data_IF_587292851224
#
_entry.id   IF_587292851224
#
_cell.length_a   1.000
_cell.length_b   1.000
_cell.length_c   1.000
_cell.angle_alpha   90.00
_cell.angle_beta   90.00
_cell.angle_gamma   90.00
#
_symmetry.space_group_name_H-M   'P 1'
#
loop_
_entity.id
_entity.type
_entity.pdbx_description
1 polymer ?
#
# COMPACT_ATOMS: atom_id res chain seq x y z
N UNK A 1 55.04 -0.68 31.70
CA UNK A 1 53.35 -1.49 32.01
C UNK A 1 52.47 0.21 32.45
N UNK A 2 52.40 1.06 31.77
CA UNK A 2 51.60 2.39 32.22
C UNK A 2 50.69 2.86 31.40
N UNK A 3 50.95 1.91 30.10
CA UNK A 3 50.07 2.84 28.96
C UNK A 3 48.52 2.79 28.44
N UNK A 4 48.16 1.27 29.38
CA UNK A 4 46.69 1.15 28.89
C UNK A 4 45.21 1.26 29.43
N UNK A 5 45.63 2.56 30.47
CA UNK A 5 44.71 2.24 31.70
C UNK A 5 43.75 3.89 30.82
N UNK A 6 44.38 4.29 30.17
CA UNK A 6 43.13 5.22 30.44
C UNK A 6 41.98 5.29 28.90
N UNK A 7 41.87 4.03 28.46
CA UNK A 7 40.58 3.70 27.23
C UNK A 7 39.45 3.84 28.17
N UNK A 8 38.94 3.63 29.55
CA UNK A 8 37.73 3.22 29.82
C UNK A 8 37.03 3.94 30.10
N UNK A 9 36.64 5.12 29.54
CA UNK A 9 36.01 6.17 30.16
C UNK A 9 35.24 7.29 28.91
N UNK A 10 35.01 6.24 27.60
CA UNK A 10 34.53 6.91 26.37
C UNK A 10 33.32 6.57 26.66
N UNK A 11 32.29 8.25 27.85
CA UNK A 11 30.64 7.76 27.73
C UNK A 11 30.17 7.57 26.69
N UNK A 12 29.19 6.94 26.71
CA UNK A 12 28.40 6.77 25.63
C UNK A 12 27.78 8.54 24.97
N UNK A 13 27.39 7.90 23.73
CA UNK A 13 27.46 9.43 23.15
C UNK A 13 26.07 10.11 23.90
N UNK A 14 25.73 11.39 23.72
CA UNK A 14 24.79 11.75 24.07
C UNK A 14 23.25 11.34 23.66
N UNK A 15 22.05 10.80 24.14
CA UNK A 15 21.04 10.58 23.30
C UNK A 15 20.67 11.66 22.25
N UNK A 16 20.53 12.61 22.19
CA UNK A 16 20.46 13.87 21.35
C UNK A 16 21.55 13.32 20.10
N UNK A 17 22.70 13.10 20.11
CA UNK A 17 23.85 12.85 19.27
C UNK A 17 23.31 11.76 18.32
N UNK A 18 22.87 10.81 18.90
CA UNK A 18 21.92 9.02 18.38
C UNK A 18 20.86 9.80 17.66
N UNK A 19 19.78 10.79 17.81
CA UNK A 19 19.03 11.10 17.47
C UNK A 19 19.43 12.06 16.10
N UNK A 20 20.02 12.96 16.40
CA UNK A 20 20.04 13.78 15.16
C UNK A 20 21.04 13.07 14.09
N UNK A 21 21.55 11.52 14.42
CA UNK A 21 22.11 10.78 13.17
C UNK A 21 21.22 10.48 12.75
N UNK A 22 20.37 9.52 13.28
CA UNK A 22 19.00 8.49 13.12
C UNK A 22 18.42 9.47 11.40
N UNK A 23 17.91 11.12 12.05
CA UNK A 23 16.34 11.66 11.16
C UNK A 23 17.47 12.20 10.09
N UNK A 24 18.96 12.42 10.09
CA UNK A 24 19.75 13.12 9.23
C UNK A 24 20.29 11.49 8.19
N UNK A 25 20.42 10.57 8.37
CA UNK A 25 20.70 9.06 7.70
C UNK A 25 19.52 9.00 7.30
N UNK A 26 18.59 9.14 7.72
CA UNK A 26 16.85 9.25 7.08
C UNK A 26 16.80 9.86 6.04
N UNK A 27 16.63 11.11 5.99
CA UNK A 27 17.07 11.83 5.26
C UNK A 27 17.92 11.43 3.73
N UNK A 28 19.37 11.32 4.05
CA UNK A 28 19.87 10.43 2.94
C UNK A 28 19.75 9.67 1.96
N UNK A 29 18.94 8.39 3.04
CA UNK A 29 18.74 7.20 3.02
C UNK A 29 17.60 6.88 1.88
N UNK A 30 16.45 8.19 2.27
CA UNK A 30 15.27 9.22 1.21
C UNK A 30 15.54 9.29 -0.57
N UNK A 31 16.24 10.52 0.23
CA UNK A 31 16.91 10.90 -1.45
C UNK A 31 17.45 10.04 -1.93
N UNK A 32 18.44 9.34 -1.54
CA UNK A 32 19.38 7.79 -2.29
C UNK A 32 18.32 7.40 -3.11
N UNK A 33 17.15 6.71 -2.30
CA UNK A 33 16.54 5.80 -2.87
C UNK A 33 15.33 6.42 -3.54
N UNK A 34 14.69 7.62 -3.57
CA UNK A 34 14.15 8.42 -4.97
C UNK A 34 14.38 8.44 -5.88
N UNK A 35 15.95 8.69 -5.53
CA UNK A 35 17.01 8.87 -7.12
C UNK A 35 16.77 7.37 -8.04
N UNK A 36 17.25 6.90 -6.93
CA UNK A 36 17.39 5.04 -7.41
C UNK A 36 15.81 4.80 -8.13
N UNK A 37 14.93 5.21 -7.65
CA UNK A 37 13.61 4.89 -8.20
C UNK A 37 13.13 5.58 -9.46
N UNK A 38 13.91 6.70 -9.58
CA UNK A 38 13.64 7.37 -11.06
C UNK A 38 14.59 6.38 -12.08
N UNK A 39 14.99 5.06 -12.44
CA UNK A 39 15.62 4.65 -12.67
C UNK A 39 15.01 2.97 -12.83
N UNK A 40 13.96 2.63 -12.06
CA UNK A 40 13.69 1.74 -11.74
C UNK A 40 11.79 1.60 -12.34
N UNK A 41 11.34 0.33 -12.82
CA UNK A 41 10.30 0.54 -13.57
C UNK A 41 9.00 0.62 -12.89
N UNK A 42 9.06 0.86 -11.41
CA UNK A 42 8.21 1.15 -10.16
C UNK A 42 7.52 2.45 -10.60
N UNK A 43 8.11 3.33 -11.59
CA UNK A 43 7.21 4.25 -11.60
C UNK A 43 6.17 4.07 -12.69
N UNK A 44 6.50 3.86 -13.89
CA UNK A 44 5.61 2.84 -15.08
C UNK A 44 4.52 2.22 -14.45
N UNK A 45 4.67 0.89 -14.01
CA UNK A 45 3.98 0.72 -12.57
C UNK A 45 3.20 1.44 -11.92
N UNK A 46 2.89 2.23 -11.84
CA UNK A 46 2.48 3.32 -10.64
C UNK A 46 1.37 4.04 -11.50
N UNK A 47 1.78 4.66 -12.66
CA UNK A 47 1.02 5.38 -13.85
C UNK A 47 -0.44 4.19 -14.18
N UNK A 48 0.75 2.90 -14.70
CA UNK A 48 -0.21 1.83 -14.91
C UNK A 48 -1.28 1.27 -14.78
N UNK A 49 -0.66 0.70 -13.21
CA UNK A 49 -1.33 0.64 -12.17
C UNK A 49 -2.85 1.46 -12.47
N UNK A 50 -2.96 2.47 -11.55
CA UNK A 50 -3.80 3.91 -11.57
C UNK A 50 -4.79 3.61 -12.85
N UNK A 51 -4.00 4.07 -14.10
CA UNK A 51 -4.57 4.70 -15.47
C UNK A 51 -5.59 2.98 -16.04
N UNK A 52 -4.54 1.81 -15.91
CA UNK A 52 -5.24 1.02 -16.88
C UNK A 52 -6.84 0.40 -16.24
N UNK A 53 -7.06 0.33 -14.62
CA UNK A 53 -7.64 0.35 -13.67
C UNK A 53 -8.97 1.15 -14.28
N UNK A 54 -8.84 2.66 -13.92
CA UNK A 54 -9.89 3.73 -14.25
C UNK A 54 -10.39 3.55 -15.69
N UNK A 55 -9.52 3.25 -16.86
CA UNK A 55 -9.82 2.23 -17.95
C UNK A 55 -10.71 1.19 -18.43
N UNK A 56 -10.23 0.31 -16.97
CA UNK A 56 -11.02 -0.57 -17.24
C UNK A 56 -12.07 -0.51 -16.86
N UNK A 57 -12.57 0.21 -15.43
CA UNK A 57 -13.74 0.53 -14.57
C UNK A 57 -15.03 1.40 -15.54
N UNK A 58 -14.37 1.83 -16.20
CA UNK A 58 -14.76 2.97 -17.51
C UNK A 58 -15.31 2.07 -18.48
N UNK A 59 -14.72 1.04 -19.24
CA UNK A 59 -15.33 0.23 -20.24
C UNK A 59 -16.25 -0.97 -19.69
N UNK A 60 -15.88 -1.45 -18.55
CA UNK A 60 -16.95 -2.30 -17.81
C UNK A 60 -18.31 -1.47 -17.35
N UNK A 61 -18.30 -0.68 -17.26
CA UNK A 61 -19.32 0.28 -16.49
C UNK A 61 -19.92 0.86 -18.42
N UNK A 62 -19.47 1.27 -19.22
CA UNK A 62 -19.76 1.98 -19.95
C UNK A 62 -21.01 0.53 -21.08
N UNK A 63 -20.37 -0.43 -20.93
CA UNK A 63 -21.19 -1.81 -21.83
C UNK A 63 -21.97 -2.23 -21.32
N UNK A 64 -22.35 -2.12 -19.72
CA UNK A 64 -23.09 -2.64 -18.58
C UNK A 64 -24.20 -1.98 -17.93
N UNK A 65 -23.93 -0.25 -18.82
CA UNK A 65 -24.27 0.95 -18.07
C UNK A 65 -26.29 0.69 -18.13
N UNK A 66 -26.72 -0.55 -18.74
CA UNK A 66 -28.62 -0.61 -18.80
C UNK A 66 -28.55 -1.69 -18.04
N UNK A 67 -27.56 -2.44 -17.44
CA UNK A 67 -27.83 -3.37 -16.68
C UNK A 67 -27.41 -2.88 -14.99
N UNK A 68 -26.82 -2.09 -14.94
CA UNK A 68 -26.27 -1.32 -13.37
C UNK A 68 -27.06 0.08 -12.72
N UNK A 69 -27.77 0.51 -13.57
CA UNK A 69 -28.51 2.18 -13.68
C UNK A 69 -29.99 1.88 -14.01
N UNK A 70 -31.06 2.05 -12.89
CA UNK A 70 -32.14 2.65 -13.45
C UNK A 70 -32.20 4.15 -13.39
N UNK A 71 -32.88 4.67 -14.63
CA UNK A 71 -33.03 5.64 -15.07
C UNK A 71 -33.53 6.90 -14.07
N UNK A 72 -33.56 7.24 -13.14
CA UNK A 72 -34.27 8.56 -12.45
C UNK A 72 -33.32 8.73 -11.26
N UNK A 73 -32.01 7.54 -10.48
CA UNK A 73 -31.95 7.32 -9.28
C UNK A 73 -30.16 8.25 -9.52
N UNK A 74 -29.64 8.43 -8.74
CA UNK A 74 -28.48 9.10 -8.85
C UNK A 74 -26.90 8.21 -9.18
N UNK A 75 -26.65 8.20 -9.99
CA UNK A 75 -25.50 7.20 -10.44
C UNK A 75 -24.09 6.99 -9.73
N UNK A 76 -24.24 8.12 -8.91
CA UNK A 76 -22.72 8.43 -8.22
C UNK A 76 -22.58 7.58 -7.20
N UNK A 77 -23.39 6.81 -6.11
CA UNK A 77 -23.03 5.59 -5.24
C UNK A 77 -22.81 4.80 -5.84
N UNK A 78 -23.80 3.90 -7.12
CA UNK A 78 -23.84 2.84 -7.63
C UNK A 78 -22.39 3.01 -8.41
N UNK A 79 -21.67 3.84 -9.11
CA UNK A 79 -20.80 3.86 -9.87
C UNK A 79 -19.31 4.11 -9.20
N UNK A 80 -19.29 4.29 -8.00
CA UNK A 80 -18.87 4.88 -7.05
C UNK A 80 -18.24 3.70 -6.54
N UNK A 81 -19.19 2.92 -5.42
CA UNK A 81 -19.10 1.25 -4.92
C UNK A 81 -18.70 0.13 -6.22
N UNK A 82 -19.46 0.23 -7.35
CA UNK A 82 -18.51 -0.44 -8.31
C UNK A 82 -17.24 -0.34 -8.85
N UNK A 83 -17.12 1.00 -9.04
CA UNK A 83 -15.17 1.34 -9.38
C UNK A 83 -14.51 0.96 -8.18
N UNK A 84 -14.82 0.79 -6.87
CA UNK A 84 -14.30 0.77 -5.61
C UNK A 84 -13.79 -0.70 -5.36
N UNK A 85 -14.77 -1.54 -5.87
CA UNK A 85 -15.13 -2.96 -5.53
C UNK A 85 -14.30 -3.59 -6.76
N UNK A 86 -13.97 -3.16 -7.81
CA UNK A 86 -13.25 -3.32 -8.90
C UNK A 86 -11.79 -3.01 -8.79
N UNK A 87 -11.37 -1.76 -8.32
CA UNK A 87 -10.09 -1.33 -7.48
C UNK A 87 -9.87 -2.39 -6.60
N UNK A 88 -10.88 -2.14 -5.52
CA UNK A 88 -10.31 -3.63 -4.46
C UNK A 88 -9.86 -5.02 -5.03
N UNK A 89 -10.50 -5.64 -5.73
CA UNK A 89 -10.62 -7.00 -5.87
C UNK A 89 -8.89 -6.69 -7.18
N UNK A 90 -8.67 -6.18 -8.13
CA UNK A 90 -8.13 -6.00 -9.35
C UNK A 90 -7.09 -5.39 -9.45
N UNK A 91 -6.98 -4.25 -8.48
CA UNK A 91 -5.78 -3.37 -7.93
C UNK A 91 -4.95 -3.46 -6.64
N UNK A 92 -6.09 -3.61 -5.52
CA UNK A 92 -5.35 -3.31 -4.54
C UNK A 92 -4.62 -4.19 -4.12
N UNK A 93 -4.80 -6.08 -3.95
CA UNK A 93 -3.86 -6.49 -3.32
C UNK A 93 -3.06 -6.92 -4.59
N UNK A 94 -3.33 -7.23 -5.30
CA UNK A 94 -2.30 -7.83 -6.50
C UNK A 94 -1.09 -6.62 -6.98
N UNK A 95 -1.66 -5.74 -7.17
CA UNK A 95 -0.64 -4.58 -7.62
C UNK A 95 0.56 -4.19 -5.92
N UNK A 96 -0.15 -4.07 -5.02
CA UNK A 96 0.73 -4.07 -3.50
C UNK A 96 2.06 -4.74 -3.50
N UNK A 97 2.01 -6.33 -4.09
CA UNK A 97 2.39 -7.62 -4.39
C UNK A 97 3.41 -7.47 -5.36
N UNK A 98 3.11 -6.78 -6.56
CA UNK A 98 3.89 -6.32 -7.34
C UNK A 98 5.19 -5.42 -7.47
N UNK A 99 4.06 -4.28 -6.65
CA UNK A 99 5.04 -3.11 -6.34
C UNK A 99 5.80 -3.39 -5.40
N UNK A 100 6.16 -4.12 -4.39
CA UNK A 100 6.23 -4.28 -3.06
C UNK A 100 7.51 -5.19 -3.89
N UNK A 101 7.24 -6.12 -4.39
CA UNK A 101 8.54 -7.08 -5.09
C UNK A 101 9.62 -6.54 -5.65
N UNK A 102 9.06 -5.47 -6.44
CA UNK A 102 9.92 -4.84 -7.75
C UNK A 102 10.34 -3.59 -7.34
N UNK A 103 10.22 -3.01 -5.98
CA UNK A 103 10.69 -2.56 -5.65
C UNK A 103 12.08 -2.88 -4.96
N UNK A 104 12.35 -4.39 -4.25
CA UNK A 104 13.29 -4.64 -3.71
C UNK A 104 13.96 -5.90 -4.99
N UNK A 105 13.64 -6.27 -6.10
CA UNK A 105 13.97 -6.65 -7.14
C UNK A 105 15.88 -6.51 -7.59
N UNK A 106 15.56 -4.88 -7.81
CA UNK A 106 16.85 -4.70 -7.75
C UNK A 106 18.30 -4.84 -7.03
N UNK A 107 17.90 -5.11 -6.23
CA UNK A 107 18.83 -5.17 -4.54
C UNK A 107 19.08 -6.86 -4.46
N UNK A 108 18.69 -7.54 -5.04
CA UNK A 108 18.95 -9.21 -5.11
C UNK A 108 19.47 -9.32 -5.79
N UNK A 109 19.49 -8.77 -7.28
CA UNK A 109 20.12 -8.84 -8.68
C UNK A 109 21.33 -8.26 -8.67
N UNK A 110 21.86 -6.95 -8.02
CA UNK A 110 23.24 -6.36 -8.61
C UNK A 110 24.07 -6.28 -7.12
N UNK A 111 24.00 -7.41 -6.15
CA UNK A 111 25.19 -7.88 -4.70
C UNK A 111 24.66 -6.72 -3.92
N UNK A 112 23.70 -5.55 -4.66
CA UNK A 112 23.39 -4.40 -4.09
C UNK A 112 24.06 -3.83 -2.51
N UNK A 113 23.41 -4.80 -1.97
CA UNK A 113 23.12 -4.99 -0.27
C UNK A 113 24.88 -5.38 0.27
N UNK A 114 25.94 -5.79 -0.53
CA UNK A 114 27.30 -5.63 -0.06
C UNK A 114 27.52 -3.87 -0.28
N UNK A 115 27.11 -3.05 -1.17
CA UNK A 115 27.79 -1.71 -1.33
C UNK A 115 26.38 -0.54 -0.55
N UNK A 116 25.47 -1.23 -0.42
CA UNK A 116 24.92 -0.30 0.73
C UNK A 116 24.86 -0.48 2.01
N UNK A 117 25.56 -1.54 2.48
CA UNK A 117 26.43 -2.45 3.81
C UNK A 117 27.68 -1.35 4.27
N UNK A 118 28.21 -0.92 3.01
CA UNK A 118 29.06 -0.63 3.36
C UNK A 118 29.46 1.18 3.42
N UNK A 119 28.66 1.61 2.92
CA UNK A 119 28.40 3.11 3.69
C UNK A 119 28.21 2.99 5.10
N UNK A 120 28.50 3.96 5.37
CA UNK A 120 28.35 4.78 7.12
C UNK A 120 26.67 5.47 6.89
N UNK A 121 25.95 4.40 7.02
CA UNK A 121 24.85 4.57 7.15
C UNK A 121 23.71 3.46 7.66
N UNK A 122 22.95 3.79 8.77
CA UNK A 122 22.37 2.54 10.04
C UNK A 122 21.36 1.95 8.92
N UNK A 123 21.57 0.73 9.26
CA UNK A 123 20.79 -0.39 8.43
C UNK A 123 19.28 -0.30 8.28
N UNK A 124 18.91 0.30 9.57
CA UNK A 124 17.11 0.50 10.12
C UNK A 124 16.59 1.75 9.36
N UNK A 125 17.17 3.00 9.60
CA UNK A 125 16.66 4.04 8.64
C UNK A 125 17.38 3.67 6.84
N UNK A 126 17.85 3.15 6.45
CA UNK A 126 17.39 2.53 4.84
C UNK A 126 16.51 1.52 4.76
N UNK A 127 16.20 0.70 5.68
CA UNK A 127 14.84 -0.15 5.15
C UNK A 127 13.62 0.88 5.64
N UNK A 128 13.79 1.75 6.31
CA UNK A 128 12.41 2.73 6.59
C UNK A 128 12.19 3.49 5.31
N UNK A 129 12.99 4.13 4.85
CA UNK A 129 13.31 5.34 3.95
C UNK A 129 13.11 3.90 2.47
N UNK A 130 13.14 3.29 2.37
CA UNK A 130 12.40 2.64 1.29
C UNK A 130 11.38 2.13 1.45
N UNK A 131 10.66 1.56 2.31
CA UNK A 131 8.98 1.30 2.58
C UNK A 131 8.48 2.72 2.68
N UNK A 132 8.79 3.72 3.47
CA UNK A 132 8.48 5.12 2.66
C UNK A 132 7.97 5.55 1.46
N UNK A 133 9.05 5.23 0.40
CA UNK A 133 9.21 5.43 -0.57
C UNK A 133 7.93 4.41 -1.75
N UNK A 134 7.79 2.95 -0.72
CA UNK A 134 7.18 2.18 -1.34
C UNK A 134 5.66 3.07 -1.44
N UNK A 135 5.13 3.01 0.16
CA UNK A 135 3.99 3.59 1.09
C UNK A 135 3.80 4.93 -0.02
N UNK A 136 4.87 5.86 -0.56
CA UNK A 136 4.03 6.94 -1.29
C UNK A 136 3.85 6.52 -3.05
N UNK A 137 4.27 5.71 -3.40
CA UNK A 137 4.33 5.03 -4.96
C UNK A 137 2.97 4.76 -4.73
N UNK A 138 2.36 3.89 -3.71
CA UNK A 138 0.72 3.53 -3.48
C UNK A 138 -0.30 4.81 -3.22
N UNK A 139 0.65 5.58 -2.28
CA UNK A 139 -0.38 6.72 -2.22
C UNK A 139 -0.45 7.38 -3.60
N UNK A 140 0.63 7.32 -4.42
CA UNK A 140 0.17 7.89 -5.78
C UNK A 140 -0.55 7.24 -6.79
N UNK A 141 -0.48 6.03 -6.67
CA UNK A 141 -1.66 5.50 -7.76
C UNK A 141 -2.97 5.45 -7.31
N UNK A 142 -3.14 5.46 -5.65
CA UNK A 142 -4.67 5.61 -4.98
C UNK A 142 -5.07 6.96 -5.53
N UNK A 143 -4.10 8.40 -5.29
CA UNK A 143 -4.25 9.53 -6.27
C UNK A 143 -4.62 9.59 -7.40
N UNK A 144 -4.07 8.62 -8.31
CA UNK A 144 -4.62 8.57 -10.13
C UNK A 144 -5.75 7.83 -10.16
N UNK A 145 -6.27 7.03 -9.31
CA UNK A 145 -7.51 6.18 -9.08
C UNK A 145 -8.62 6.98 -8.98
N UNK A 146 -8.63 7.61 -7.77
CA UNK A 146 -9.37 9.10 -7.15
C UNK A 146 -9.69 9.63 -8.52
N UNK A 147 -8.62 10.45 -8.98
CA UNK A 147 -8.79 11.28 -10.65
C UNK A 147 -9.65 10.49 -11.35
N UNK A 148 -8.97 9.36 -11.86
CA UNK A 148 -9.66 8.79 -12.71
C UNK A 148 -11.05 8.47 -12.74
N UNK A 149 -11.28 7.77 -11.34
CA UNK A 149 -12.92 7.51 -11.30
C UNK A 149 -13.52 8.92 -11.45
N UNK A 150 -13.37 10.37 -10.84
CA UNK A 150 -13.98 11.32 -11.55
C UNK A 150 -13.97 11.32 -12.67
N UNK A 151 -12.92 11.44 -13.18
CA UNK A 151 -12.48 11.77 -15.01
C UNK A 151 -13.59 10.96 -15.63
N UNK A 152 -13.31 9.71 -15.50
CA UNK A 152 -14.10 8.95 -16.56
C UNK A 152 -15.63 8.96 -15.95
N UNK A 153 -15.83 9.35 -14.61
CA UNK A 153 -17.41 9.62 -14.12
C UNK A 153 -17.73 10.84 -14.86
N UNK A 154 -17.44 11.71 -15.56
CA UNK A 154 -17.36 12.99 -15.81
C UNK A 154 -17.78 13.03 -17.32
N UNK A 155 -16.52 11.85 -17.70
CA UNK A 155 -16.67 11.10 -18.96
C UNK A 155 -18.10 10.82 -19.67
N UNK A 156 -18.46 9.64 -18.64
CA UNK A 156 -19.52 8.96 -18.84
C UNK A 156 -21.03 9.81 -19.17
N UNK A 157 -21.16 10.62 -18.38
CA UNK A 157 -22.17 11.99 -18.42
C UNK A 157 -21.95 12.58 -19.55
N UNK A 158 -20.97 12.73 -20.09
CA UNK A 158 -20.89 13.61 -21.60
C UNK A 158 -21.21 12.34 -22.28
N UNK A 159 -21.27 11.05 -22.57
CA UNK A 159 -21.26 10.03 -23.27
C UNK A 159 -22.96 9.49 -23.74
N UNK A 160 -23.13 9.68 -22.17
CA UNK A 160 -24.23 9.06 -22.03
C UNK A 160 -25.24 9.98 -21.01
N UNK A 161 -25.84 11.16 -21.48
CA UNK A 161 -26.53 12.39 -20.96
C UNK A 161 -27.88 11.73 -19.95
N UNK A 162 -28.53 10.66 -20.61
CA UNK A 162 -29.69 10.00 -19.98
C UNK A 162 -29.07 9.50 -18.76
N UNK A 163 -28.13 9.16 -18.25
CA UNK A 163 -27.95 8.76 -16.82
C UNK A 163 -27.77 10.20 -15.52
N UNK A 164 -27.56 11.56 -16.24
CA UNK A 164 -27.96 12.61 -15.29
C UNK A 164 -26.41 13.12 -14.42
N UNK A 165 -25.07 12.29 -14.94
CA UNK A 165 -23.67 12.24 -13.93
C UNK A 165 -23.65 13.47 -14.30
N UNK A 166 -24.13 14.51 -14.95
CA UNK A 166 -23.22 15.83 -14.93
C UNK A 166 -24.47 16.90 -13.84
N UNK A 167 -25.74 16.50 -13.49
CA UNK A 167 -26.17 17.22 -12.60
C UNK A 167 -26.22 17.05 -11.27
N UNK A 168 -25.80 15.37 -11.03
CA UNK A 168 -25.91 14.53 -10.09
C UNK A 168 -24.47 15.20 -9.01
N UNK A 169 -24.59 15.75 -7.54
CA UNK A 169 -23.28 15.95 -7.10
C UNK A 169 -22.41 14.52 -6.74
N UNK A 170 -20.95 14.48 -7.24
CA UNK A 170 -20.65 13.49 -7.09
C UNK A 170 -19.89 13.84 -5.08
N UNK A 171 -20.17 13.16 -4.50
CA UNK A 171 -20.05 13.08 -2.71
C UNK A 171 -18.77 12.88 -2.78
N UNK A 172 -17.62 14.17 -2.86
CA UNK A 172 -16.54 14.19 -3.03
C UNK A 172 -15.80 13.36 -1.30
N UNK A 173 -16.22 14.32 -0.60
CA UNK A 173 -16.09 13.77 1.04
C UNK A 173 -16.62 12.72 1.20
N UNK A 174 -16.88 11.92 1.41
CA UNK A 174 -17.47 10.32 1.24
C UNK A 174 -16.62 9.56 0.21
N UNK A 175 -16.06 10.00 -0.43
CA UNK A 175 -15.25 9.37 -1.61
C UNK A 175 -13.77 9.42 -0.94
N UNK A 176 -13.09 10.26 -1.18
CA UNK A 176 -11.84 11.04 -0.51
C UNK A 176 -11.92 9.95 0.47
N UNK A 177 -12.87 10.34 2.02
CA UNK A 177 -13.07 9.32 2.91
C UNK A 177 -12.36 7.53 2.90
N UNK A 178 -13.63 7.43 1.63
CA UNK A 178 -13.06 5.81 1.41
C UNK A 178 -12.35 5.33 1.01
N UNK A 179 -11.08 6.05 -0.10
CA UNK A 179 -10.03 6.08 -0.49
C UNK A 179 -8.92 6.27 0.08
N UNK A 180 -9.06 7.21 1.43
CA UNK A 180 -8.11 7.05 2.71
C UNK A 180 -8.29 5.85 3.71
N UNK A 181 -9.12 5.24 3.99
CA UNK A 181 -9.46 4.35 4.68
C UNK A 181 -9.11 2.79 3.69
N UNK A 182 -9.53 2.46 2.76
CA UNK A 182 -8.69 1.60 1.79
C UNK A 182 -7.13 1.89 1.68
N UNK A 183 -6.85 2.74 1.66
CA UNK A 183 -5.42 3.20 1.79
C UNK A 183 -4.69 2.41 3.03
N UNK A 184 -4.98 3.18 4.41
CA UNK A 184 -4.59 2.87 5.34
C UNK A 184 -5.08 1.34 5.97
N UNK A 185 -6.20 0.45 5.07
CA UNK A 185 -6.12 -0.49 5.29
C UNK A 185 -5.11 -1.77 4.63
N UNK A 186 -4.91 -1.03 3.31
CA UNK A 186 -3.58 -1.73 2.71
C UNK A 186 -2.29 -1.56 2.72
N UNK A 187 -1.81 -0.23 3.82
CA UNK A 187 -0.29 -0.65 4.64
C UNK A 187 0.06 -1.85 4.99
N UNK A 188 -1.25 -2.56 5.92
CA UNK A 188 -1.04 -3.92 6.14
C UNK A 188 -0.41 -4.77 5.54
N UNK A 189 -0.78 -4.64 4.37
CA UNK A 189 -0.35 -5.98 3.39
C UNK A 189 1.00 -5.60 2.76
N UNK A 190 1.29 -4.10 2.35
CA UNK A 190 2.41 -3.61 1.77
C UNK A 190 3.59 -4.07 2.91
N UNK A 191 3.33 -3.52 3.89
CA UNK A 191 4.35 -4.11 5.06
C UNK A 191 4.57 -5.43 5.26
N UNK A 192 3.39 -6.36 4.95
CA UNK A 192 4.12 -7.67 5.50
C UNK A 192 4.60 -8.41 3.74
N UNK A 193 4.12 -7.64 2.84
CA UNK A 193 4.67 -7.92 1.04
C UNK A 193 6.47 -7.47 0.90
N UNK A 194 6.46 -6.14 1.95
CA UNK A 194 7.68 -5.64 1.62
C UNK A 194 8.82 -6.69 2.81
N UNK A 195 8.24 -7.04 3.79
CA UNK A 195 8.86 -8.06 4.78
C UNK A 195 9.53 -9.43 3.96
N UNK A 196 8.43 -9.89 3.54
CA UNK A 196 8.69 -11.07 2.94
C UNK A 196 9.41 -10.86 1.60
N UNK A 197 9.60 -9.72 0.42
CA UNK A 197 10.02 -9.43 -0.66
C UNK A 197 11.70 -9.04 0.15
N UNK A 198 11.94 -8.66 1.52
CA UNK A 198 13.58 -8.51 1.83
C UNK A 198 14.02 -9.72 2.70
N UNK A 199 13.44 -10.85 3.00
CA UNK A 199 13.73 -12.14 3.58
C UNK A 199 14.17 -12.78 2.67
N UNK A 200 13.12 -13.32 1.75
CA UNK A 200 13.81 -13.97 0.35
C UNK A 200 14.59 -13.41 -0.57
N UNK A 201 15.49 -13.82 -1.23
CA UNK A 201 16.68 -13.87 -2.06
C UNK A 201 16.30 -14.32 -3.35
N UNK A 202 15.17 -14.81 -3.48
CA UNK A 202 14.49 -14.70 -4.38
C UNK A 202 12.69 -14.21 -4.42
N UNK A 203 12.89 -13.19 -5.76
CA UNK A 203 12.32 -12.59 -5.65
C UNK A 203 10.87 -12.86 -6.21
N UNK A 204 10.63 -14.32 -7.15
CA UNK A 204 9.67 -15.13 -7.14
C UNK A 204 8.45 -15.55 -5.90
N UNK A 205 9.27 -15.61 -5.04
CA UNK A 205 8.74 -16.55 -4.10
C UNK A 205 7.68 -15.02 -2.87
N UNK A 206 8.05 -14.52 -2.62
CA UNK A 206 6.90 -13.04 -2.22
C UNK A 206 6.10 -13.12 -2.73
N UNK A 207 6.10 -13.23 -4.16
CA UNK A 207 5.12 -12.75 -5.04
C UNK A 207 4.00 -14.15 -4.94
N UNK A 208 4.83 -15.46 -5.29
CA UNK A 208 4.05 -16.33 -4.97
C UNK A 208 3.38 -16.55 -3.90
N UNK A 209 3.49 -16.49 -2.74
CA UNK A 209 2.73 -15.90 -1.59
C UNK A 209 1.68 -14.85 -1.62
N UNK A 210 2.22 -13.91 -2.15
CA UNK A 210 1.09 -12.56 -1.71
C UNK A 210 -0.17 -13.03 -3.08
N UNK A 211 0.00 -13.58 -4.46
CA UNK A 211 -0.77 -13.96 -5.10
C UNK A 211 -1.70 -15.24 -4.45
N UNK A 212 -1.47 -16.58 -3.88
CA UNK A 212 -1.41 -17.33 -3.32
C UNK A 212 -2.70 -16.52 -1.71
N UNK A 213 -2.10 -15.52 -1.61
CA UNK A 213 -2.79 -15.42 -0.09
C UNK A 213 -4.32 -14.52 -1.26
N UNK A 214 -3.77 -14.04 -1.87
CA UNK A 214 -5.00 -13.28 -2.93
C UNK A 214 -6.18 -14.33 -3.51
N UNK A 215 -5.69 -15.00 -3.58
CA UNK A 215 -6.44 -16.23 -4.06
C UNK A 215 -7.23 -16.66 -3.19
N UNK A 216 -6.73 -17.01 -1.95
CA UNK A 216 -7.36 -17.77 -0.95
C UNK A 216 -8.34 -16.73 -0.29
N UNK A 217 -7.96 -15.32 -0.32
CA UNK A 217 -8.80 -14.36 0.45
C UNK A 217 -10.29 -14.72 0.44
N UNK A 218 -10.68 -14.56 -1.31
CA UNK A 218 -12.51 -14.44 -1.52
C UNK A 218 -13.03 -15.90 -0.87
N UNK A 219 -12.10 -17.26 -0.81
CA UNK A 219 -13.00 -18.06 -0.10
C UNK A 219 -13.19 -18.65 1.11
N UNK A 220 -12.22 -17.25 2.17
CA UNK A 220 -12.16 -17.34 3.84
C UNK A 220 -13.22 -16.11 3.46
N UNK A 221 -13.24 -15.09 2.87
CA UNK A 221 -14.22 -14.21 3.74
C UNK A 221 -15.32 -14.41 4.58
N UNK A 222 -15.99 -15.62 4.27
CA UNK A 222 -17.17 -16.27 4.93
C UNK A 222 -17.06 -16.51 5.79
N UNK A 223 -15.72 -16.81 6.74
CA UNK A 223 -15.33 -17.31 8.00
C UNK A 223 -14.43 -16.12 9.24
N UNK A 224 -15.60 -15.34 9.91
CA UNK A 224 -15.15 -14.47 10.19
C UNK A 224 -13.90 -14.23 11.14
N UNK A 225 -13.81 -15.57 12.08
CA UNK A 225 -12.53 -15.35 12.78
C UNK A 225 -11.19 -15.25 11.90
N UNK A 226 -10.96 -15.93 10.84
CA UNK A 226 -9.50 -16.51 10.57
C UNK A 226 -9.75 -15.04 9.50
N UNK A 227 -10.86 -14.41 9.19
CA UNK A 227 -10.38 -13.24 8.12
C UNK A 227 -9.81 -12.41 8.88
N UNK A 228 -10.05 -12.12 9.84
CA UNK A 228 -9.22 -10.80 10.16
C UNK A 228 -8.26 -10.51 10.86
N UNK A 229 -7.55 -11.98 10.76
CA UNK A 229 -5.89 -12.53 10.69
C UNK A 229 -4.87 -12.64 9.64
N UNK A 230 -5.88 -12.21 8.01
CA UNK A 230 -5.11 -12.38 6.77
C UNK A 230 -5.61 -10.60 6.36
N UNK A 231 -4.16 -10.05 6.40
CA UNK A 231 -3.68 -9.30 5.68
C UNK A 231 -4.48 -8.64 4.67
N UNK A 232 -4.55 -9.83 3.95
CA UNK A 232 -4.82 -9.76 2.19
C UNK A 232 -6.19 -9.56 1.92
N UNK A 233 -7.17 -9.94 2.92
CA UNK A 233 -8.81 -9.58 3.29
C UNK A 233 -8.93 -8.11 3.23
N UNK A 234 -7.86 -7.14 3.47
CA UNK A 234 -8.59 -5.49 4.19
C UNK A 234 -8.93 -4.51 2.73
N UNK A 235 -8.49 -4.90 2.41
CA UNK A 235 -8.95 -4.19 1.34
C UNK A 235 -10.83 -4.44 0.54
N UNK A 236 -10.57 -5.69 0.52
CA UNK A 236 -11.83 -6.50 -0.21
C UNK A 236 -13.00 -5.82 1.29
N UNK A 237 -12.41 -5.89 2.44
CA UNK A 237 -13.85 -6.38 3.42
C UNK A 237 -13.74 -4.61 3.44
N UNK A 238 -13.24 -3.82 3.40
CA UNK A 238 -13.48 -2.63 3.62
C UNK A 238 -14.66 -1.92 2.02
N UNK A 239 -13.94 -2.22 1.11
CA UNK A 239 -14.60 -2.09 -0.19
C UNK A 239 -16.42 -2.91 0.18
N UNK A 240 -16.67 -4.37 0.22
CA UNK A 240 -17.86 -4.68 1.08
C UNK A 240 -18.79 -3.86 1.70
N UNK A 241 -17.86 -3.69 2.82
CA UNK A 241 -18.38 -2.99 4.09
C UNK A 241 -19.53 -1.56 3.66
N UNK A 242 -18.74 -1.03 2.67
CA UNK A 242 -19.10 0.22 1.62
C UNK A 242 -20.47 -0.43 0.97
N UNK A 243 -20.74 -1.42 0.33
CA UNK A 243 -21.98 -1.71 -0.33
C UNK A 243 -22.96 -2.31 0.35
N UNK A 244 -23.03 -1.86 1.74
CA UNK A 244 -24.43 -2.13 2.35
C UNK A 244 -24.57 -3.31 3.24
N UNK A 245 -23.46 -4.23 2.61
CA UNK A 245 -23.92 -5.44 3.13
C UNK A 245 -24.03 -5.57 4.36
N UNK A 246 -25.21 -6.13 5.37
CA UNK A 246 -25.59 -5.88 6.89
C UNK A 246 -24.59 -7.06 7.57
N UNK A 247 -23.98 -8.14 7.07
CA UNK A 247 -22.74 -9.12 7.32
C UNK A 247 -21.27 -8.60 7.46
N UNK A 248 -21.38 -7.63 7.21
CA UNK A 248 -19.95 -6.98 7.16
C UNK A 248 -19.03 -5.18 7.20
N UNK A 249 -20.16 -4.86 7.65
CA UNK A 249 -20.03 -3.81 8.79
C UNK A 249 -19.05 -3.31 9.12
N UNK A 250 -18.23 -3.58 8.74
CA UNK A 250 -16.63 -2.60 9.17
C UNK A 250 -16.57 -1.60 9.75
N UNK A 251 -17.57 -0.58 9.52
CA UNK A 251 -17.95 0.88 9.12
C UNK A 251 -18.59 1.12 10.83
N UNK A 252 -19.10 -0.07 11.20
CA UNK A 252 -19.97 0.30 12.19
C UNK A 252 -19.19 0.73 13.76
N UNK A 253 -17.90 0.13 13.47
CA UNK A 253 -17.40 0.45 15.30
C UNK A 253 -16.17 1.31 14.87
N UNK A 254 -16.65 2.01 15.10
CA UNK A 254 -15.54 3.28 14.62
C UNK A 254 -14.44 3.58 15.64
N UNK A 255 -13.66 3.19 16.22
CA UNK A 255 -12.53 2.94 17.72
C UNK A 255 -12.34 4.64 16.78
N UNK A 256 -12.53 5.85 18.05
CA UNK A 256 -11.38 7.24 17.52
C UNK A 256 -11.06 7.59 16.02
N UNK A 257 -12.66 6.83 15.19
CA UNK A 257 -12.36 7.57 13.48
C UNK A 257 -12.35 6.51 12.07
N UNK A 258 -11.23 5.42 13.18
CA UNK A 258 -10.82 4.26 12.26
C UNK A 258 -11.75 3.19 12.40
N UNK A 259 -11.75 2.26 11.64
CA UNK A 259 -12.17 0.71 11.19
C UNK A 259 -11.22 0.15 11.99
N UNK A 260 -11.79 -1.19 12.57
CA UNK A 260 -11.17 -2.16 13.12
C UNK A 260 -10.18 -2.77 12.40
N UNK A 261 -10.49 -2.86 11.01
CA UNK A 261 -9.77 -3.27 9.60
C UNK A 261 -8.34 -2.47 9.84
N UNK A 262 -8.50 -1.15 9.83
CA UNK A 262 -7.67 -0.33 9.53
C UNK A 262 -6.48 -0.23 11.22
N UNK A 263 -6.87 -0.21 12.32
CA UNK A 263 -6.40 -1.07 13.33
C UNK A 263 -5.27 -2.13 13.38
N UNK A 264 -6.25 -3.11 12.95
CA UNK A 264 -5.48 -4.51 12.73
C UNK A 264 -3.94 -4.02 11.42
N UNK A 265 -4.41 -3.39 10.48
CA UNK A 265 -3.46 -3.00 9.39
C UNK A 265 -2.25 -1.88 9.71
N UNK A 266 -2.37 -1.68 10.61
CA UNK A 266 -1.38 -0.41 11.26
C UNK A 266 -0.52 -0.88 11.99
N UNK A 267 -1.21 -2.31 13.04
CA UNK A 267 -0.84 -3.10 13.90
C UNK A 267 0.46 -3.67 13.04
N UNK A 268 0.46 -4.75 11.60
CA UNK A 268 0.59 -5.34 11.07
C UNK A 268 2.07 -4.29 10.66
N UNK A 269 1.86 -3.12 10.32
CA UNK A 269 2.85 -2.33 10.21
C UNK A 269 4.05 -2.37 10.90
N UNK A 270 3.32 -2.01 12.27
CA UNK A 270 4.55 -1.58 13.48
C UNK A 270 5.34 -2.78 13.56
N UNK A 271 4.72 -4.28 13.51
CA UNK A 271 5.15 -5.63 13.80
C UNK A 271 6.16 -5.87 12.47
N UNK A 272 5.78 -5.64 11.14
CA UNK A 272 6.94 -5.91 10.23
C UNK A 272 7.76 -5.13 9.78
N UNK A 273 7.34 -3.91 10.57
CA UNK A 273 9.07 -2.85 10.21
C UNK A 273 9.79 -2.78 11.44
N UNK A 274 9.53 -3.08 12.79
CA UNK A 274 9.59 -3.73 13.68
C UNK A 274 11.05 -5.00 13.36
N UNK A 275 9.64 -6.11 13.15
CA UNK A 275 10.94 -7.26 12.90
C UNK A 275 11.59 -7.17 11.52
N UNK A 276 11.74 -6.48 10.33
CA UNK A 276 12.45 -6.54 9.53
C UNK A 276 13.54 -5.57 9.84
N UNK A 277 13.25 -4.34 10.18
CA UNK A 277 14.65 -3.85 10.87
C UNK A 277 15.21 -4.14 11.90
N UNK A 278 14.90 -4.90 12.77
CA UNK A 278 15.37 -6.10 13.56
C UNK A 278 16.25 -7.07 13.09
N UNK A 279 15.67 -7.75 11.95
CA UNK A 279 16.66 -8.90 11.34
C UNK A 279 17.55 -8.12 10.52
N UNK A 280 17.42 -7.21 9.74
CA UNK A 280 18.26 -6.12 9.01
C UNK A 280 19.42 -6.05 9.94
N UNK A 281 19.09 -5.90 10.74
CA UNK A 281 20.32 -5.67 12.04
C UNK A 281 21.66 -6.79 12.15
N UNK A 282 20.56 -7.74 12.17
CA UNK A 282 21.17 -9.33 12.46
C UNK A 282 21.71 -10.04 11.44
N UNK A 283 21.34 -9.71 10.24
CA UNK A 283 21.65 -9.91 8.63
C UNK A 283 23.54 -9.19 8.48
N UNK A 284 24.06 -11.29 8.46
CA UNK A 284 25.52 -10.94 8.31
C UNK A 284 25.65 -11.12 6.91
N UNK A 285 27.00 -10.19 6.28
CA UNK A 285 27.26 -10.06 4.95
C UNK A 285 28.46 -10.89 4.88
N UNK A 286 28.19 -11.88 4.36
CA UNK A 286 29.82 -12.75 3.66
C UNK A 286 29.78 -12.10 2.59
#
# INVERSE_FOLDING_TARGET
>A
DTTWSSFSSISPPPKNFIMTTFTTDLRRSLAAEWIKSRRTPLRWMTILGGGAVTTLIFALFYFNTAELLEPSENPWPTYTGFSFAVASLLLLTPFIVLLASTAVHPEHRGHSWKYLYSLPLGRGPVYLAKFVLIMGALALAYSLLFAGIFGTGFLLGLLRPDYDFVSAAPGLGSLARNFLRSYLASLGILALQYALSVWWRNYLLPIGIGLAGYIITPILIGKTSVVFALPYAYPILIAQGLEANPGYAVTDHLVAGLSTVEWYSLGYVLVFLCLGSWMERRRNIA
#
